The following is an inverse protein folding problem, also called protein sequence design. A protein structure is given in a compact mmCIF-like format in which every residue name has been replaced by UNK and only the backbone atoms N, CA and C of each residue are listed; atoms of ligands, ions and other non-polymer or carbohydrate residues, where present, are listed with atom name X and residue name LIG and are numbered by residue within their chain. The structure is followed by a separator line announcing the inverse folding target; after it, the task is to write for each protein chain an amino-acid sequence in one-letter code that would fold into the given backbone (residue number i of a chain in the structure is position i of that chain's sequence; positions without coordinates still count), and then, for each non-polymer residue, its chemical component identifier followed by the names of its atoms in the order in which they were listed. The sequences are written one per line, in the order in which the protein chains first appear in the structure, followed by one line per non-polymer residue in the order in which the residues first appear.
data_IF_056275736238
#
_entry.id   IF_056275736238
#
_cell.length_a   1.000
_cell.length_b   1.000
_cell.length_c   1.000
_cell.angle_alpha   90.00
_cell.angle_beta   90.00
_cell.angle_gamma   90.00
#
_symmetry.space_group_name_H-M   'P 1'
#
loop_
_entity.id
_entity.type
_entity.pdbx_description
1 polymer ?
#
# COMPACT_ATOMS: atom_id res chain seq x y z
N UNK A 1 -2.51 15.21 -12.23
CA UNK A 1 -1.36 15.32 -11.39
C UNK A 1 -0.96 14.11 -11.32
N UNK A 2 0.84 14.72 -11.48
CA UNK A 2 1.45 13.52 -10.74
C UNK A 2 1.83 12.79 -9.24
N UNK A 3 2.03 11.72 -9.04
CA UNK A 3 1.98 11.36 -7.91
C UNK A 3 4.13 11.45 -7.66
N UNK A 4 4.31 11.36 -6.08
CA UNK A 4 5.71 11.88 -5.86
C UNK A 4 5.80 11.17 -4.69
N UNK A 5 7.21 10.94 -3.95
CA UNK A 5 7.77 11.14 -3.01
C UNK A 5 6.83 11.54 -1.64
N UNK A 6 7.60 12.54 -1.72
CA UNK A 6 6.59 14.18 -0.93
C UNK A 6 5.40 13.85 -1.32
N UNK A 7 4.39 13.25 -2.00
CA UNK A 7 2.85 13.47 -2.23
C UNK A 7 2.76 12.29 -1.50
N UNK A 8 3.09 10.94 -1.47
CA UNK A 8 2.46 10.29 -0.41
C UNK A 8 2.82 10.17 1.02
N UNK A 9 4.04 10.57 1.25
CA UNK A 9 4.97 11.22 2.67
C UNK A 9 3.73 12.46 2.89
N UNK A 10 3.41 13.87 2.27
CA UNK A 10 2.22 14.37 2.77
C UNK A 10 0.93 13.87 3.54
N UNK A 11 0.69 12.90 2.43
CA UNK A 11 -0.38 11.79 2.87
C UNK A 11 -0.43 11.11 4.30
N UNK A 12 0.95 11.10 5.01
CA UNK A 12 1.10 10.22 5.92
C UNK A 12 1.42 9.01 5.95
N UNK A 13 1.90 8.53 4.22
CA UNK A 13 2.84 7.94 4.19
C UNK A 13 4.68 7.66 5.29
N UNK A 14 4.95 6.54 5.73
CA UNK A 14 5.92 6.80 6.72
C UNK A 14 7.12 5.34 5.66
N UNK A 15 8.42 6.41 5.28
CA UNK A 15 9.94 5.43 4.95
C UNK A 15 9.69 4.13 5.83
N UNK A 16 9.39 2.76 5.33
CA UNK A 16 9.83 1.69 5.95
C UNK A 16 10.95 1.68 6.02
N UNK A 17 11.62 1.36 7.36
CA UNK A 17 12.58 1.38 8.36
C UNK A 17 12.86 0.12 7.09
N UNK A 18 14.62 0.06 6.92
CA UNK A 18 14.98 -0.99 5.38
C UNK A 18 14.61 -2.45 6.59
N UNK A 19 14.47 -3.69 5.88
CA UNK A 19 14.45 -4.96 6.09
C UNK A 19 15.59 -5.25 5.43
N UNK A 20 16.76 -5.92 5.57
CA UNK A 20 17.76 -6.28 4.79
C UNK A 20 17.98 -7.24 3.46
N UNK A 21 16.74 -7.27 2.92
CA UNK A 21 16.47 -7.90 1.57
C UNK A 21 14.99 -7.10 1.26
N UNK A 22 14.91 -6.13 1.43
CA UNK A 22 13.79 -5.30 0.56
C UNK A 22 14.23 -4.34 -0.48
N UNK A 23 14.19 -3.89 -1.64
CA UNK A 23 14.40 -2.64 -2.14
C UNK A 23 14.36 -1.54 -1.50
N UNK A 24 14.91 -0.57 -1.93
CA UNK A 24 15.10 0.82 -0.94
C UNK A 24 13.52 1.68 -1.55
N UNK A 25 12.93 2.79 -0.48
CA UNK A 25 11.87 3.40 -0.92
C UNK A 25 10.39 2.41 -0.83
N UNK A 26 10.57 2.02 -0.18
CA UNK A 26 8.96 1.47 0.62
C UNK A 26 8.61 2.21 2.15
N UNK A 27 7.21 2.55 1.78
CA UNK A 27 6.30 3.32 2.49
C UNK A 27 5.02 2.77 2.84
N UNK A 28 4.75 2.68 3.94
CA UNK A 28 3.65 2.09 4.92
C UNK A 28 3.07 3.32 5.43
N UNK A 29 1.76 2.64 6.00
CA UNK A 29 0.93 3.88 6.47
C UNK A 29 -0.21 2.51 7.42
N UNK A 30 -0.09 3.06 8.77
CA UNK A 30 -1.53 2.00 10.12
C UNK A 30 -2.40 3.19 9.24
N UNK A 31 -3.48 2.24 9.11
CA UNK A 31 -3.86 0.60 9.52
C UNK A 31 -4.01 -0.43 7.92
N UNK A 32 -3.48 0.34 6.89
CA UNK A 32 -3.14 -0.26 6.04
C UNK A 32 -2.50 -1.47 5.48
N UNK A 33 -3.26 -2.58 5.10
CA UNK A 33 -2.38 -3.82 5.14
C UNK A 33 -1.53 -4.53 4.49
N UNK A 34 -1.28 -2.54 3.37
CA UNK A 34 -0.49 -3.30 2.36
C UNK A 34 0.85 -1.81 2.41
N UNK A 35 1.82 -1.99 1.84
CA UNK A 35 3.32 -0.87 1.27
C UNK A 35 3.13 -0.25 0.31
N UNK A 36 3.44 0.03 -0.36
CA UNK A 36 3.84 1.40 -1.31
C UNK A 36 5.39 1.26 -1.51
N UNK A 37 5.75 0.89 -2.91
CA UNK A 37 7.40 0.65 -3.46
C UNK A 37 7.17 1.97 -4.48
N UNK A 38 8.16 2.66 -4.45
CA UNK A 38 8.77 3.32 -5.34
C UNK A 38 9.64 3.06 -6.21
N UNK A 39 9.45 2.61 -7.65
CA UNK A 39 10.28 2.07 -8.77
C UNK A 39 10.50 3.32 -9.22
N UNK A 40 11.88 3.90 -9.36
CA UNK A 40 12.60 4.93 -9.99
C UNK A 40 12.36 4.98 -11.41
N UNK A 41 12.56 3.60 -12.03
CA UNK A 41 12.26 3.46 -13.87
C UNK A 41 11.21 4.14 -14.31
N UNK A 42 10.30 3.62 -13.55
CA UNK A 42 8.52 3.78 -14.17
C UNK A 42 8.37 5.20 -13.76
N UNK A 43 8.60 5.87 -12.44
CA UNK A 43 8.27 6.48 -11.72
C UNK A 43 6.69 7.03 -10.88
N UNK A 44 6.85 5.51 -10.55
CA UNK A 44 5.33 5.38 -10.31
C UNK A 44 6.06 4.43 -8.66
N UNK A 45 4.39 4.06 -7.78
CA UNK A 45 4.15 3.52 -6.80
C UNK A 45 3.61 2.18 -7.06
N UNK A 46 4.26 1.37 -6.88
CA UNK A 46 3.95 -0.11 -6.94
C UNK A 46 2.97 -0.90 -5.35
N UNK A 47 1.96 -1.28 -5.83
CA UNK A 47 1.24 -1.88 -3.92
C UNK A 47 2.02 -3.22 -4.11
N UNK A 48 2.43 -3.37 -2.74
CA UNK A 48 2.85 -4.61 -1.89
C UNK A 48 2.49 -4.99 -1.17
N UNK A 49 2.14 -6.24 -1.09
CA UNK A 49 1.64 -7.22 -0.07
C UNK A 49 2.43 -8.14 0.50
N UNK A 50 2.97 -7.30 2.26
CA UNK A 50 3.70 -8.63 2.74
C UNK A 50 2.92 -9.64 4.04
N UNK A 51 3.34 -10.96 2.91
CA UNK A 51 2.55 -11.49 3.94
C UNK A 51 3.38 -11.93 5.11
N UNK A 52 2.91 -12.49 5.64
CA UNK A 52 3.56 -12.28 7.54
C UNK A 52 3.88 -13.58 8.25
N UNK A 53 3.18 -14.20 7.80
CA UNK A 53 3.72 -15.81 8.11
C UNK A 53 4.80 -16.10 7.77
N UNK A 54 4.99 -15.61 5.98
CA UNK A 54 6.44 -16.17 5.27
C UNK A 54 7.33 -14.90 5.16
N UNK A 55 7.38 -14.04 5.72
CA UNK A 55 8.24 -12.78 5.56
C UNK A 55 8.43 -12.61 4.02
N UNK A 56 7.31 -12.70 2.95
CA UNK A 56 7.51 -12.77 1.91
C UNK A 56 6.51 -11.50 1.24
N UNK A 57 6.88 -11.03 -0.19
CA UNK A 57 6.53 -9.88 -0.80
C UNK A 57 6.24 -10.23 -1.81
N UNK A 58 4.39 -9.56 -1.96
CA UNK A 58 4.53 -9.88 -3.39
C UNK A 58 3.86 -8.65 -3.86
N UNK A 59 5.01 -7.93 -4.92
CA UNK A 59 4.25 -7.07 -5.65
C UNK A 59 2.98 -7.50 -6.64
N UNK A 60 2.39 -7.03 -6.18
CA UNK A 60 1.19 -6.71 -7.43
C UNK A 60 1.40 -5.76 -8.27
N UNK A 61 2.14 -6.37 -9.05
CA UNK A 61 2.66 -5.67 -10.47
C UNK A 61 2.49 -5.66 -11.46
N UNK A 62 0.94 -5.32 -11.46
CA UNK A 62 0.72 -5.17 -13.04
C UNK A 62 -0.13 -3.88 -13.02
N UNK A 63 -0.07 -2.69 -12.51
CA UNK A 63 -0.75 -1.69 -12.46
C UNK A 63 0.55 -0.20 -11.45
N UNK A 64 1.14 0.07 -12.24
CA UNK A 64 1.75 1.30 -11.47
C UNK A 64 0.66 2.38 -11.26
N UNK A 65 0.91 3.09 -10.21
CA UNK A 65 0.39 4.47 -9.33
C UNK A 65 1.06 5.33 -9.98
N UNK A 66 0.73 6.47 -11.22
CA UNK A 66 1.47 7.49 -11.69
C UNK A 66 0.65 8.67 -11.53
N UNK A 67 -0.53 8.93 -10.82
CA UNK A 67 -0.97 9.65 -11.20
C UNK A 67 -2.12 9.89 -9.66
N UNK A 68 -2.43 10.77 -9.06
CA UNK A 68 -3.55 10.92 -8.01
C UNK A 68 -4.88 10.19 -8.29
N UNK A 69 -5.44 10.13 -9.77
CA UNK A 69 -6.60 9.35 -10.09
C UNK A 69 -6.30 8.12 -9.66
N UNK A 70 -5.11 7.65 -9.97
CA UNK A 70 -5.11 5.88 -9.76
C UNK A 70 -4.60 5.70 -8.42
N UNK A 71 -4.01 6.52 -7.43
CA UNK A 71 -3.89 6.49 -6.14
C UNK A 71 -5.08 6.23 -5.41
N UNK A 72 -6.20 6.96 -6.02
CA UNK A 72 -7.78 7.19 -5.42
C UNK A 72 -8.52 5.73 -5.52
N UNK A 73 -8.10 5.56 -6.64
CA UNK A 73 -8.87 3.92 -7.62
C UNK A 73 -8.32 2.80 -7.06
N UNK A 74 -7.08 3.14 -6.36
CA UNK A 74 -6.61 1.78 -5.65
C UNK A 74 -7.06 1.72 -4.04
N UNK A 75 -6.96 3.43 -3.63
CA UNK A 75 -7.04 3.06 -2.28
C UNK A 75 -8.51 3.50 -1.42
N UNK A 76 -9.20 3.73 -2.69
CA UNK A 76 -10.66 3.96 -2.00
C UNK A 76 -11.12 2.69 -1.75
N UNK A 77 -11.31 1.19 -2.66
CA UNK A 77 -11.39 0.29 -2.12
C UNK A 77 -11.18 -0.29 -0.78
N UNK A 78 -9.65 -0.40 -0.63
CA UNK A 78 -9.48 -0.88 0.40
C UNK A 78 -9.51 0.05 1.84
N UNK A 79 -9.88 1.18 2.08
CA UNK A 79 -10.57 2.38 2.98
C UNK A 79 -11.84 1.66 3.22
N UNK A 80 -12.92 1.59 1.95
CA UNK A 80 -13.61 1.05 2.28
C UNK A 80 -13.85 -0.54 2.97
N UNK A 81 -12.68 -1.67 2.30
CA UNK A 81 -13.06 -2.94 2.78
C UNK A 81 -12.54 -2.97 4.29
N UNK A 82 -11.35 -2.16 4.96
CA UNK A 82 -11.32 -1.68 6.02
C UNK A 82 -12.05 -1.09 7.07
N UNK A 83 -12.96 -0.57 6.73
CA UNK A 83 -13.76 0.51 7.49
C UNK A 83 -15.25 -0.74 7.68
N UNK A 84 -15.57 -1.51 6.77
CA UNK A 84 -16.54 -2.49 6.58
C UNK A 84 -16.05 -3.69 7.25
N UNK A 85 -14.76 -4.42 7.52
CA UNK A 85 -13.87 -5.03 8.00
C UNK A 85 -14.31 -4.71 9.62
N UNK A 86 -14.10 -3.51 10.24
CA UNK A 86 -14.49 -2.59 11.07
C UNK A 86 -15.78 -2.90 11.78
N UNK A 87 -16.73 -3.27 11.08
CA UNK A 87 -17.75 -3.02 11.50
C UNK A 87 -18.74 -5.00 11.15
N UNK A 88 -18.36 -5.48 11.24
CA UNK A 88 -18.51 -7.05 10.92
C UNK A 88 -17.50 -7.70 12.86
N UNK A 89 -18.68 -7.44 13.42
CA UNK A 89 -18.62 -8.28 14.96
C UNK A 89 -19.10 -9.94 13.98
N UNK A 90 -18.06 -10.99 14.13
CA UNK A 90 -18.19 -12.10 14.13
C UNK A 90 -19.97 -12.56 14.73
N UNK A 91 -20.92 -12.67 13.70
CA UNK A 91 -21.44 -13.58 14.05
C UNK A 91 -21.34 -14.68 13.43
N UNK A 92 -20.42 -16.03 14.39
CA UNK A 92 -20.80 -17.19 13.80
C UNK A 92 -22.20 -17.16 13.89
N UNK A 93 -22.67 -18.27 12.61
CA UNK A 93 -23.65 -19.02 12.89
C UNK A 93 -24.21 -19.83 13.87
N UNK A 94 -25.22 -19.76 14.48
CA UNK A 94 -25.58 -20.67 15.24
C UNK A 94 -26.01 -22.58 14.77
#
# INVERSE_FOLDING_TARGET
MEISKEFIEKLGWSLYPNYYDLPKDFYHKEPYPFILWWDERYKAFFVVYKDELTNSITINGRDPIQTVEEYDKFLIPVLKALKDGETNPTKEPE
#
